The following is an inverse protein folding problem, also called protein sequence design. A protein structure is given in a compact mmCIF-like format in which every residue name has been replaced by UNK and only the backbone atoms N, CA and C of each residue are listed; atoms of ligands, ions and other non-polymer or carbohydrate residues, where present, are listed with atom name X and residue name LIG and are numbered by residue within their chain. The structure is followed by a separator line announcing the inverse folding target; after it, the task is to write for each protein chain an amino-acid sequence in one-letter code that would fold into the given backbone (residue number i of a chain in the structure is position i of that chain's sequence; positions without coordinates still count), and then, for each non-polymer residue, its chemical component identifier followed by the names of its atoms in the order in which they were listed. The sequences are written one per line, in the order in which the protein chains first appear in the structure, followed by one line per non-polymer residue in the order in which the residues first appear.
data_IF_217695942716
#
_entry.id   IF_217695942716
#
_cell.length_a   1.000
_cell.length_b   1.000
_cell.length_c   1.000
_cell.angle_alpha   90.00
_cell.angle_beta   90.00
_cell.angle_gamma   90.00
#
_symmetry.space_group_name_H-M   'P 1'
#
loop_
_entity.id
_entity.type
_entity.pdbx_description
1 polymer ?
#
# COMPACT_ATOMS: atom_id res chain seq x y z
N UNK A 1 4.68 30.87 17.97
CA UNK A 1 3.96 30.20 17.08
C UNK A 1 2.52 29.90 18.46
N UNK A 2 1.40 30.36 17.19
CA UNK A 2 0.13 30.86 18.02
C UNK A 2 -0.19 29.19 18.26
N UNK A 3 -1.22 28.97 19.57
CA UNK A 3 -1.64 27.79 19.89
C UNK A 3 -2.70 27.18 18.81
N UNK A 4 -3.36 28.11 18.18
CA UNK A 4 -4.35 28.00 16.94
C UNK A 4 -3.76 27.07 15.64
N UNK A 5 -2.84 27.00 15.83
CA UNK A 5 -1.98 26.54 14.60
C UNK A 5 -0.95 25.68 14.99
N UNK A 6 -0.47 25.53 16.24
CA UNK A 6 -0.71 24.18 16.87
C UNK A 6 -1.45 23.02 16.55
N UNK A 7 -2.86 23.51 17.20
CA UNK A 7 -4.16 22.81 16.84
C UNK A 7 -4.29 22.07 15.32
N UNK A 8 -4.32 22.95 14.32
CA UNK A 8 -4.64 23.05 12.97
C UNK A 8 -3.26 21.76 12.53
N UNK A 9 -2.09 22.09 12.76
CA UNK A 9 -1.37 20.92 12.41
C UNK A 9 -1.17 19.61 13.04
N UNK A 10 -1.62 19.46 14.66
CA UNK A 10 -1.53 18.43 15.02
C UNK A 10 -3.15 17.15 14.62
N UNK A 11 -4.62 17.82 14.35
CA UNK A 11 -5.32 17.82 13.29
C UNK A 11 -5.32 17.04 12.36
N UNK A 12 -4.05 18.19 11.14
CA UNK A 12 -3.60 17.57 9.91
C UNK A 12 -2.66 16.01 10.21
N UNK A 13 -2.40 16.27 11.30
CA UNK A 13 -0.95 14.97 11.64
C UNK A 13 -1.74 14.09 12.00
N UNK A 14 -3.01 13.66 12.50
CA UNK A 14 -4.14 12.78 12.86
C UNK A 14 -4.76 11.78 11.47
N UNK A 15 -4.81 13.08 10.78
CA UNK A 15 -5.69 12.56 9.49
C UNK A 15 -4.82 11.95 8.67
N UNK A 16 -3.45 12.70 8.39
CA UNK A 16 -2.60 11.19 7.72
C UNK A 16 -2.02 10.54 8.49
N UNK A 17 -2.20 10.63 9.49
CA UNK A 17 -1.75 9.04 10.29
C UNK A 17 -2.59 7.80 10.15
N UNK A 18 -3.83 7.74 9.75
CA UNK A 18 -4.44 6.71 9.22
C UNK A 18 -4.29 6.45 7.90
N UNK A 19 -3.99 7.03 6.96
CA UNK A 19 -3.36 6.69 5.89
C UNK A 19 -2.06 6.06 5.34
N UNK A 20 -1.10 6.54 6.13
CA UNK A 20 0.27 6.43 6.59
C UNK A 20 0.44 5.14 7.16
N UNK A 21 -0.53 4.59 8.01
CA UNK A 21 -0.43 3.21 8.85
C UNK A 21 -1.04 2.14 7.89
N UNK A 22 -2.36 2.70 7.15
CA UNK A 22 -2.41 1.58 5.96
C UNK A 22 -1.65 1.03 5.09
N UNK A 23 -0.64 2.26 4.15
CA UNK A 23 0.53 1.74 3.56
C UNK A 23 1.18 1.19 4.07
N UNK A 24 1.60 1.67 5.34
CA UNK A 24 2.91 0.47 6.05
C UNK A 24 2.25 -1.01 6.17
N UNK A 25 1.21 -1.14 6.94
CA UNK A 25 -0.04 -2.44 7.01
C UNK A 25 0.58 -3.00 5.63
N UNK A 26 -0.24 -2.41 4.76
CA UNK A 26 -0.01 -2.96 3.22
C UNK A 26 1.13 -3.49 2.75
N UNK A 27 2.24 -2.56 3.13
CA UNK A 27 3.67 -2.69 2.55
C UNK A 27 3.92 -4.29 3.20
N UNK A 28 3.96 -4.23 4.69
CA UNK A 28 4.41 -5.89 4.86
C UNK A 28 3.51 -6.55 5.23
N UNK A 29 2.46 -6.58 4.52
CA UNK A 29 1.85 -8.00 3.77
C UNK A 29 1.89 -8.42 2.36
N UNK A 30 2.56 -7.08 1.76
CA UNK A 30 2.95 -6.94 0.37
C UNK A 30 4.52 -7.91 0.68
N UNK A 31 4.91 -7.76 1.58
CA UNK A 31 6.62 -8.41 1.64
C UNK A 31 6.28 -9.52 2.08
N UNK A 32 5.85 -9.90 2.96
CA UNK A 32 5.51 -11.17 3.59
C UNK A 32 4.64 -11.84 2.43
N UNK A 33 3.92 -11.56 1.68
CA UNK A 33 3.38 -12.75 0.70
C UNK A 33 4.25 -12.75 -0.34
N UNK A 34 5.59 -12.12 -1.34
CA UNK A 34 6.17 -12.13 -2.22
C UNK A 34 6.58 -13.67 -1.58
N UNK A 35 6.33 -14.37 -3.07
CA UNK A 35 7.08 -15.63 -2.98
C UNK A 35 8.05 -15.66 -4.23
N UNK A 36 9.05 -16.51 -3.70
CA UNK A 36 10.70 -16.80 -3.75
C UNK A 36 11.07 -18.03 -4.36
N UNK A 37 11.65 -18.47 -4.98
CA UNK A 37 12.22 -19.77 -5.35
C UNK A 37 13.22 -20.11 -3.86
N UNK A 38 13.09 -21.22 -3.43
CA UNK A 38 13.40 -21.75 -2.06
C UNK A 38 14.68 -22.55 -2.96
N UNK A 39 15.81 -22.36 -1.77
CA UNK A 39 16.94 -23.19 -2.50
C UNK A 39 16.53 -24.35 -2.23
N UNK A 40 15.90 -25.28 -1.18
CA UNK A 40 15.54 -26.49 -1.30
C UNK A 40 14.87 -27.14 -2.50
N UNK A 41 13.73 -25.96 -2.91
CA UNK A 41 12.98 -26.23 -4.31
C UNK A 41 13.73 -26.31 -5.41
N UNK A 42 15.02 -25.57 -5.36
CA UNK A 42 16.26 -25.67 -6.15
C UNK A 42 16.69 -27.07 -6.50
N UNK A 43 17.41 -27.85 -5.33
CA UNK A 43 18.05 -28.92 -5.05
C UNK A 43 17.50 -29.73 -5.89
N UNK A 44 16.12 -30.10 -5.68
CA UNK A 44 14.88 -30.62 -6.25
C UNK A 44 15.07 -31.06 -8.00
N UNK A 45 15.59 -30.10 -8.92
CA UNK A 45 15.08 -29.53 -10.49
C UNK A 45 15.66 -30.35 -11.10
N UNK A 46 15.67 -31.66 -11.57
CA UNK A 46 16.19 -32.19 -12.24
C UNK A 46 16.43 -31.98 -13.73
N UNK A 47 15.70 -31.10 -14.50
CA UNK A 47 15.87 -30.65 -15.44
C UNK A 47 16.16 -28.82 -15.79
N UNK A 48 16.74 -28.38 -16.43
CA UNK A 48 16.77 -27.22 -16.87
C UNK A 48 15.12 -26.24 -17.36
N UNK A 49 14.45 -27.16 -17.99
CA UNK A 49 12.80 -26.75 -18.31
C UNK A 49 12.44 -26.53 -17.01
N UNK A 50 12.12 -27.37 -16.05
CA UNK A 50 11.79 -26.91 -14.74
C UNK A 50 11.98 -25.65 -14.32
N UNK A 51 13.12 -25.07 -14.08
CA UNK A 51 13.48 -24.15 -13.63
C UNK A 51 12.97 -22.55 -14.43
N UNK A 52 12.98 -22.46 -15.62
CA UNK A 52 11.99 -21.54 -16.31
C UNK A 52 10.72 -21.90 -15.95
N UNK A 53 9.87 -22.93 -15.83
CA UNK A 53 8.52 -23.24 -16.03
C UNK A 53 8.45 -22.49 -13.97
N UNK A 54 9.12 -22.93 -13.24
CA UNK A 54 8.95 -22.28 -11.70
C UNK A 54 8.94 -20.41 -11.91
N UNK A 55 10.23 -20.04 -12.53
CA UNK A 55 10.29 -18.92 -12.21
C UNK A 55 8.68 -18.10 -13.19
N UNK A 56 8.42 -18.49 -14.29
CA UNK A 56 6.92 -18.32 -15.24
C UNK A 56 5.87 -17.96 -14.32
N UNK A 57 5.95 -19.15 -13.17
CA UNK A 57 4.73 -19.62 -12.38
C UNK A 57 5.21 -18.20 -11.26
N UNK A 58 6.43 -18.33 -10.59
CA UNK A 58 6.13 -17.38 -9.42
C UNK A 58 6.41 -15.82 -10.10
N UNK A 59 6.79 -15.13 -11.41
CA UNK A 59 6.52 -14.16 -12.11
C UNK A 59 4.73 -13.92 -12.55
N UNK A 60 3.89 -14.74 -12.40
CA UNK A 60 2.59 -14.61 -12.44
C UNK A 60 2.06 -14.62 -11.41
N UNK A 61 2.25 -15.15 -10.59
CA UNK A 61 1.98 -15.13 -9.01
C UNK A 61 2.20 -14.01 -8.10
N UNK A 62 3.66 -13.83 -8.56
CA UNK A 62 3.90 -12.50 -8.14
C UNK A 62 3.26 -11.23 -8.70
N UNK A 63 3.28 -10.89 -9.66
CA UNK A 63 2.17 -10.27 -10.93
C UNK A 63 0.86 -10.05 -10.46
N UNK A 64 0.02 -10.93 -10.11
CA UNK A 64 -0.92 -10.66 -9.58
C UNK A 64 -1.19 -10.11 -7.98
N UNK A 65 -0.10 -10.50 -7.22
CA UNK A 65 -0.14 -9.65 -6.12
C UNK A 65 0.60 -8.04 -6.10
N UNK A 66 1.41 -7.63 -7.02
CA UNK A 66 2.01 -6.87 -7.21
C UNK A 66 0.80 -5.37 -7.92
N UNK A 67 -0.28 -6.11 -8.56
CA UNK A 67 -1.66 -5.80 -9.19
C UNK A 67 -2.09 -5.63 -8.16
N UNK A 68 -2.47 -6.50 -7.00
CA UNK A 68 -3.44 -6.12 -5.83
C UNK A 68 -2.80 -5.49 -4.76
N UNK A 69 -1.88 -5.28 -4.23
CA UNK A 69 -0.90 -4.03 -3.83
C UNK A 69 -1.27 -2.95 -4.62
N UNK A 70 -1.20 -2.28 -5.51
CA UNK A 70 -1.77 -1.17 -6.42
C UNK A 70 -3.04 -0.75 -6.49
N UNK A 71 -3.64 -1.91 -6.58
CA UNK A 71 -5.27 -1.81 -6.55
C UNK A 71 -5.42 -1.27 -5.34
N UNK A 72 -5.05 -1.84 -4.03
CA UNK A 72 -4.99 -1.39 -2.13
C UNK A 72 -4.47 0.21 -2.24
N UNK A 73 -3.31 0.33 -2.21
CA UNK A 73 -2.87 1.36 -2.59
C UNK A 73 -3.47 2.87 -2.96
N UNK A 74 -3.98 2.30 -4.40
CA UNK A 74 -4.41 3.35 -4.54
C UNK A 74 -6.22 3.74 -4.13
N UNK A 75 -7.04 2.57 -3.77
CA UNK A 75 -8.45 2.82 -2.60
C UNK A 75 -7.90 3.53 -1.25
N UNK A 76 -6.58 3.21 -0.69
CA UNK A 76 -6.27 3.91 0.52
C UNK A 76 -6.45 5.28 0.34
N UNK A 77 -5.24 5.91 -1.03
CA UNK A 77 -4.61 6.95 -1.49
C UNK A 77 -6.38 8.20 -1.45
N UNK A 78 -6.97 7.64 -2.26
CA UNK A 78 -8.45 7.86 -3.32
C UNK A 78 -9.66 7.98 -1.86
N UNK A 79 -9.83 7.23 -0.66
CA UNK A 79 -10.20 7.30 0.48
C UNK A 79 -9.93 8.51 1.49
N UNK A 80 -9.03 8.81 1.47
CA UNK A 80 -7.49 10.34 2.15
C UNK A 80 -7.89 11.43 1.43
N UNK A 81 -7.94 11.74 0.03
CA UNK A 81 -8.28 12.61 -0.75
C UNK A 81 -9.49 12.98 -0.96
N UNK A 82 -10.53 12.03 -0.56
CA UNK A 82 -12.14 12.10 -0.82
C UNK A 82 -12.01 12.71 0.83
N UNK A 83 -11.37 12.29 1.64
CA UNK A 83 -11.88 13.07 3.36
C UNK A 83 -11.66 14.02 3.19
N UNK A 84 -10.14 14.62 2.72
CA UNK A 84 -9.69 15.93 2.55
C UNK A 84 -10.32 16.91 1.70
N UNK A 85 -11.15 16.48 0.58
CA UNK A 85 -12.01 17.26 -0.57
C UNK A 85 -13.48 17.85 0.33
N UNK A 86 -14.21 16.86 0.91
CA UNK A 86 -14.98 17.01 1.72
C UNK A 86 -14.85 17.88 3.14
N UNK A 87 -13.63 17.80 3.72
CA UNK A 87 -13.57 18.54 4.71
C UNK A 87 -12.93 20.39 3.98
N UNK A 88 -12.41 19.91 2.96
CA UNK A 88 -11.84 21.68 2.57
C UNK A 88 -13.17 21.75 2.02
N UNK A 89 -14.57 21.57 1.24
CA UNK A 89 -15.63 21.84 1.18
C UNK A 89 -16.37 22.34 1.98
N UNK A 90 -16.23 21.63 3.00
CA UNK A 90 -17.46 21.80 4.65
C UNK A 90 -16.46 23.56 5.22
N UNK A 91 -15.57 23.55 5.21
CA UNK A 91 -14.49 24.71 5.93
C UNK A 91 -14.58 26.24 4.10
N UNK A 92 -15.01 25.78 3.37
CA UNK A 92 -15.43 26.74 2.46
C UNK A 92 -16.73 26.97 2.35
N UNK A 93 -17.39 26.36 2.96
CA UNK A 93 -19.20 26.28 3.14
C UNK A 93 -19.36 26.83 4.52
N UNK A 94 -18.60 27.10 4.91
CA UNK A 94 -18.82 27.59 6.98
C UNK A 94 -18.52 29.34 6.73
N UNK A 95 -17.72 29.82 5.61
CA UNK A 95 -17.33 31.07 5.58
C UNK A 95 -18.20 31.67 4.73
N UNK A 96 -19.38 31.48 4.22
CA UNK A 96 -20.86 32.15 3.43
C UNK A 96 -21.41 32.46 4.13
#
# INVERSE_FOLDING_TARGET
MNQANFEKWSEMAKKLQEPFQAIAELNVKTLQGLTYLKPDELAHVKKPEEVLEKQINLAVENGHKALDYMQQSFQIIEKAMLGLVKEAKKTAGENK
#
